data_IF_784439553860
#
_entry.id   IF_784439553860
#
_cell.length_a   1.000
_cell.length_b   1.000
_cell.length_c   1.000
_cell.angle_alpha   90.00
_cell.angle_beta   90.00
_cell.angle_gamma   90.00
#
_symmetry.space_group_name_H-M   'P 1'
#
loop_
_entity.id
_entity.type
_entity.pdbx_description
1 polymer ?
#
# COMPACT_ATOMS: atom_id res chain seq x y z
N UNK A 1 3.68 29.93 14.91
CA UNK A 1 5.45 29.19 14.33
C UNK A 1 6.06 28.82 15.70
N UNK A 2 5.85 29.33 16.89
CA UNK A 2 6.90 29.00 18.21
C UNK A 2 6.55 27.66 18.67
N UNK A 3 5.74 26.37 17.70
CA UNK A 3 5.10 25.28 18.36
C UNK A 3 6.11 23.97 18.62
N UNK A 4 7.35 24.07 17.72
CA UNK A 4 7.99 23.12 17.35
C UNK A 4 9.57 23.49 17.30
N UNK A 5 10.28 24.67 18.06
CA UNK A 5 11.16 24.97 17.92
C UNK A 5 12.45 24.44 18.68
N UNK A 6 12.31 23.55 19.51
CA UNK A 6 13.11 22.81 20.16
C UNK A 6 13.26 21.28 19.73
N UNK A 7 12.42 20.68 18.57
CA UNK A 7 12.74 19.53 17.93
C UNK A 7 13.58 19.29 17.14
N UNK A 8 14.42 18.40 16.52
CA UNK A 8 15.17 18.03 15.54
C UNK A 8 14.68 18.24 14.53
N UNK A 9 15.49 18.56 13.22
CA UNK A 9 15.06 19.18 12.31
C UNK A 9 14.40 17.77 11.19
N UNK A 10 14.40 16.41 11.47
CA UNK A 10 13.78 15.27 11.22
C UNK A 10 12.94 15.48 11.75
N UNK A 11 11.78 15.43 12.89
CA UNK A 11 10.65 16.04 13.63
C UNK A 11 10.24 17.07 12.81
N UNK A 12 10.56 18.22 12.61
CA UNK A 12 10.17 19.51 12.22
C UNK A 12 9.66 18.87 10.86
N UNK A 13 10.42 18.09 9.80
CA UNK A 13 10.23 17.93 8.07
C UNK A 13 8.96 17.05 8.39
N UNK A 14 8.71 15.97 9.51
CA UNK A 14 7.54 15.37 9.34
C UNK A 14 6.12 15.72 9.60
N UNK A 15 6.39 16.67 10.93
CA UNK A 15 5.45 17.83 11.36
C UNK A 15 5.06 18.55 10.01
N UNK A 16 6.05 18.57 9.09
CA UNK A 16 5.20 19.99 8.30
C UNK A 16 4.51 18.61 6.98
N UNK A 17 5.06 17.64 7.29
CA UNK A 17 4.38 16.78 5.83
C UNK A 17 2.83 16.38 6.08
N UNK A 18 2.76 16.30 7.81
CA UNK A 18 1.88 16.07 8.69
C UNK A 18 0.37 16.98 8.38
N UNK A 19 1.10 18.11 8.76
CA UNK A 19 -0.10 19.64 8.90
C UNK A 19 -0.23 19.88 7.46
N UNK A 20 0.65 19.14 6.57
CA UNK A 20 -0.05 19.41 4.93
C UNK A 20 -0.99 17.88 4.15
N UNK A 21 -1.17 17.14 5.18
CA UNK A 21 -2.18 15.83 4.88
C UNK A 21 -0.92 14.98 3.71
N UNK A 22 0.20 15.07 4.02
CA UNK A 22 1.18 14.47 3.24
C UNK A 22 2.12 13.13 4.44
N UNK A 23 1.94 12.40 4.08
CA UNK A 23 2.99 10.76 4.76
C UNK A 23 3.83 10.61 3.09
N UNK A 24 4.87 9.76 4.07
CA UNK A 24 6.00 9.25 3.11
C UNK A 24 6.28 7.73 3.57
N UNK A 25 5.75 6.76 3.21
CA UNK A 25 5.71 5.30 3.59
C UNK A 25 7.10 4.71 2.97
N UNK A 26 8.02 4.45 3.61
CA UNK A 26 9.17 4.05 2.63
C UNK A 26 9.90 3.15 3.58
N UNK A 27 10.83 2.38 2.88
CA UNK A 27 11.70 1.07 2.80
C UNK A 27 10.78 -0.24 3.09
N UNK A 28 11.42 -1.33 3.62
CA UNK A 28 10.34 -2.46 4.12
C UNK A 28 9.18 -2.39 4.45
N UNK A 29 8.07 -2.98 4.16
CA UNK A 29 6.32 -2.92 4.59
C UNK A 29 6.74 -3.96 6.19
N UNK A 30 6.51 -2.92 7.50
CA UNK A 30 7.16 -3.42 8.75
C UNK A 30 5.89 -3.08 9.34
N UNK A 31 6.02 -3.26 10.89
CA UNK A 31 5.23 -3.15 11.90
C UNK A 31 5.40 -1.51 12.11
N UNK A 32 6.99 -1.26 11.97
CA UNK A 32 6.97 0.53 12.42
C UNK A 32 6.76 1.34 11.73
N UNK A 33 7.11 1.37 10.31
CA UNK A 33 6.36 2.21 9.41
C UNK A 33 5.05 2.15 8.84
N UNK A 34 4.74 0.98 9.29
CA UNK A 34 2.80 0.69 9.04
C UNK A 34 2.05 1.54 10.32
N UNK A 35 2.48 1.18 11.72
CA UNK A 35 2.07 2.25 12.27
C UNK A 35 1.86 3.31 12.64
N UNK A 36 3.13 3.84 11.95
CA UNK A 36 3.07 5.35 12.02
C UNK A 36 2.16 6.06 10.98
N UNK A 37 2.67 5.16 9.98
CA UNK A 37 1.07 5.37 8.55
C UNK A 37 -0.32 5.53 9.12
N UNK A 38 -0.35 4.42 9.78
CA UNK A 38 -2.33 4.17 10.78
C UNK A 38 -2.30 5.16 11.66
N UNK A 39 -1.34 5.37 12.54
CA UNK A 39 -1.28 6.64 13.43
C UNK A 39 -2.17 8.22 12.99
N UNK A 40 -1.30 8.49 11.48
CA UNK A 40 -1.35 9.22 10.73
C UNK A 40 -2.84 9.74 10.42
N UNK A 41 -3.39 8.50 9.21
CA UNK A 41 -4.92 8.90 9.05
C UNK A 41 -5.37 8.26 10.72
N UNK A 42 -5.75 7.46 11.36
CA UNK A 42 -6.24 7.93 11.99
C UNK A 42 -6.59 8.96 13.01
N UNK A 43 -5.48 10.10 12.99
CA UNK A 43 -5.03 11.39 14.00
C UNK A 43 -5.51 12.22 13.04
N UNK A 44 -5.95 12.32 11.51
CA UNK A 44 -6.57 12.72 10.60
C UNK A 44 -8.07 12.52 10.49
N UNK A 45 -8.82 11.86 10.87
CA UNK A 45 -9.90 11.07 11.40
C UNK A 45 -10.38 11.60 12.37
N UNK A 46 -9.91 11.75 13.82
CA UNK A 46 -10.16 12.63 14.89
C UNK A 46 -10.34 13.85 14.80
N UNK A 47 -9.73 14.66 13.35
CA UNK A 47 -10.13 16.29 13.54
C UNK A 47 -11.69 16.68 13.04
N UNK A 48 -12.01 16.73 13.43
CA UNK A 48 -13.83 17.62 13.02
C UNK A 48 -13.40 18.27 12.19
N UNK A 49 -12.80 17.87 10.21
CA UNK A 49 -12.66 19.10 9.50
C UNK A 49 -13.35 18.08 8.14
N UNK A 50 -13.53 19.30 7.46
CA UNK A 50 -14.19 18.19 5.92
C UNK A 50 -13.59 17.59 5.41
N UNK A 51 -14.50 16.39 4.82
CA UNK A 51 -13.34 15.31 4.15
C UNK A 51 -12.29 16.00 2.69
N UNK A 52 -11.15 15.56 2.80
CA UNK A 52 -10.21 16.24 2.14
C UNK A 52 -9.66 14.84 1.70
N UNK A 53 -8.55 15.37 0.66
CA UNK A 53 -7.66 14.03 0.56
C UNK A 53 -6.08 14.39 1.22
N UNK A 54 -6.37 13.06 2.21
CA UNK A 54 -4.40 12.71 2.47
C UNK A 54 -3.81 12.21 1.49
N UNK A 55 -2.46 12.29 1.18
CA UNK A 55 -1.43 11.89 0.06
C UNK A 55 -0.37 10.64 0.99
N UNK A 56 -0.67 10.10 0.35
CA UNK A 56 0.31 8.48 0.67
C UNK A 56 1.40 8.27 -0.08
N UNK A 57 2.58 9.12 -0.22
CA UNK A 57 3.49 8.73 -0.95
C UNK A 57 3.94 7.17 -0.47
N UNK A 58 4.44 6.32 -1.39
CA UNK A 58 5.31 4.93 -1.10
C UNK A 58 6.19 4.59 -2.26
N UNK A 59 7.24 4.00 -1.40
CA UNK A 59 8.13 3.82 -2.17
C UNK A 59 9.02 2.76 -1.64
N UNK A 60 8.83 1.65 -1.63
CA UNK A 60 8.82 0.50 -0.68
C UNK A 60 8.58 -0.86 -2.04
N UNK A 61 10.18 -1.74 -1.40
CA UNK A 61 9.77 -3.03 -1.94
C UNK A 61 9.29 -4.59 -1.81
N UNK A 62 8.14 -3.73 -0.76
CA UNK A 62 7.59 -4.73 0.26
C UNK A 62 7.62 -5.10 1.25
N UNK A 63 7.16 -6.46 1.80
CA UNK A 63 7.29 -6.62 3.69
C UNK A 63 5.89 -7.37 3.90
N UNK A 64 6.09 -7.11 5.00
CA UNK A 64 5.48 -8.01 5.79
C UNK A 64 3.65 -7.92 5.37
N UNK A 65 2.54 -8.70 4.76
CA UNK A 65 1.28 -8.74 4.31
C UNK A 65 0.22 -8.56 5.16
N UNK A 66 0.40 -9.15 6.72
CA UNK A 66 -0.81 -8.80 7.64
C UNK A 66 -0.41 -7.23 8.04
N UNK A 67 0.68 -6.59 7.93
CA UNK A 67 1.00 -4.78 8.53
C UNK A 67 0.22 -4.19 6.92
N UNK A 68 0.39 -4.76 5.69
CA UNK A 68 -0.28 -4.67 4.35
C UNK A 68 -1.51 -4.43 4.37
N UNK A 69 -2.21 -5.58 4.99
CA UNK A 69 -3.67 -6.42 5.11
C UNK A 69 -4.16 -5.05 6.43
N UNK A 70 -3.82 -4.65 7.36
CA UNK A 70 -4.05 -3.64 8.48
C UNK A 70 -4.11 -2.37 7.87
N UNK A 71 -2.74 -1.89 7.24
CA UNK A 71 -3.05 -0.59 6.54
C UNK A 71 -4.20 -0.24 5.59
N UNK A 72 -3.96 -1.09 4.08
CA UNK A 72 -5.31 -1.09 3.61
C UNK A 72 -6.77 -0.97 4.27
N UNK A 73 -6.98 -2.12 5.35
CA UNK A 73 -8.48 -1.74 5.87
C UNK A 73 -8.56 -0.63 6.73
N UNK A 74 -7.65 0.36 7.69
CA UNK A 74 -7.35 1.41 7.82
C UNK A 74 -7.87 2.59 6.86
N UNK A 75 -7.02 2.36 5.71
CA UNK A 75 -7.21 3.41 4.63
C UNK A 75 -8.89 3.27 3.80
N UNK A 76 -9.43 1.50 4.05
CA UNK A 76 -10.68 1.79 3.24
C UNK A 76 -11.73 2.22 4.58
N UNK A 77 -11.08 2.29 5.31
CA UNK A 77 -11.84 2.64 6.81
C UNK A 77 -12.30 4.48 6.83
N UNK A 78 -11.25 4.88 6.17
CA UNK A 78 -10.97 6.53 6.52
C UNK A 78 -11.71 7.13 6.00
N UNK A 79 -12.48 8.69 7.01
CA UNK A 79 -13.33 9.26 6.71
C UNK A 79 -12.56 9.86 5.07
N UNK A 80 -11.28 10.34 5.08
CA UNK A 80 -10.74 11.36 4.29
C UNK A 80 -9.82 10.27 3.14
N UNK A 81 -10.86 10.59 1.87
CA UNK A 81 -9.84 9.81 0.65
C UNK A 81 -8.34 9.78 0.53
N UNK A 82 -7.66 8.57 0.50
CA UNK A 82 -6.19 8.15 0.55
C UNK A 82 -5.82 8.53 -0.73
N UNK A 83 -5.45 9.22 -1.23
CA UNK A 83 -4.42 9.67 -3.06
C UNK A 83 -3.39 8.57 -2.51
N UNK A 84 -2.96 7.55 -3.41
CA UNK A 84 -1.79 6.98 -3.03
C UNK A 84 -0.50 7.54 -4.40
N UNK A 85 0.65 8.10 -4.16
CA UNK A 85 1.63 8.31 -4.66
C UNK A 85 2.97 7.23 -4.89
N UNK A 86 2.86 6.74 -5.94
CA UNK A 86 3.98 5.65 -6.46
C UNK A 86 5.35 6.23 -6.40
N UNK A 87 6.46 6.02 -6.12
CA UNK A 87 7.74 6.35 -6.51
C UNK A 87 8.54 5.55 -6.12
N UNK A 88 10.17 5.41 -6.68
CA UNK A 88 11.03 4.57 -6.26
C UNK A 88 10.69 3.66 -6.93
N UNK A 89 10.22 2.49 -5.79
CA UNK A 89 10.02 1.44 -5.55
C UNK A 89 8.15 0.78 -5.27
N UNK A 90 7.46 0.15 -6.42
CA UNK A 90 6.27 -0.68 -6.05
C UNK A 90 6.06 -1.70 -5.64
N UNK A 91 6.46 -2.30 -5.10
CA UNK A 91 6.91 -4.12 -5.47
C UNK A 91 6.04 -4.91 -4.12
N UNK A 92 5.36 -5.80 -4.54
CA UNK A 92 5.44 -7.00 -3.47
C UNK A 92 3.84 -6.81 -2.62
N UNK A 93 3.92 -6.76 -1.35
CA UNK A 93 3.16 -6.45 -0.08
C UNK A 93 2.61 -4.22 -0.74
N UNK A 94 3.74 -3.96 -1.66
CA UNK A 94 3.50 -2.58 -1.31
C UNK A 94 3.07 -1.83 -3.20
N UNK A 95 2.88 -2.86 -3.55
CA UNK A 95 1.63 -2.67 -4.84
C UNK A 95 0.51 -2.50 -4.21
N UNK A 96 0.00 -3.68 -3.33
CA UNK A 96 -1.01 -3.73 -2.69
C UNK A 96 -1.76 -2.55 -2.17
N UNK A 97 -0.64 -1.77 -1.67
CA UNK A 97 -0.96 -0.36 -0.57
C UNK A 97 -0.93 0.42 -1.95
N UNK A 98 -0.29 0.69 -3.03
CA UNK A 98 -0.30 1.42 -3.51
C UNK A 98 -1.80 1.22 -4.89
N UNK A 99 -1.99 0.02 -4.80
CA UNK A 99 -3.25 -0.18 -6.01
C UNK A 99 -4.71 0.20 -5.08
N UNK A 100 -4.72 -0.38 -3.50
CA UNK A 100 -5.90 0.56 -2.71
C UNK A 100 -5.89 1.89 -2.45
N UNK A 101 -5.23 2.74 -2.75
CA UNK A 101 -5.79 4.45 -2.81
C UNK A 101 -6.99 4.60 -3.83
N UNK A 102 -7.80 5.59 -3.18
CA UNK A 102 -8.66 5.81 -4.14
C UNK A 102 -8.60 5.73 -4.97
N UNK A 103 -9.40 5.06 -5.28
CA UNK A 103 -10.24 5.37 -7.05
C UNK A 103 -9.80 6.93 -7.98
N UNK A 104 -9.10 7.29 -8.94
CA UNK A 104 -9.26 8.46 -9.50
C UNK A 104 -8.17 9.23 -8.80
N UNK A 105 -7.45 8.59 -7.48
CA UNK A 105 -6.06 9.46 -6.86
C UNK A 105 -5.23 8.72 -6.79
N UNK A 106 -4.99 7.48 -7.59
CA UNK A 106 -3.72 6.68 -7.46
C UNK A 106 -2.54 7.39 -8.79
N UNK A 107 -1.39 7.65 -8.12
CA UNK A 107 -0.55 8.34 -8.92
C UNK A 107 1.12 7.71 -9.08
N UNK A 108 1.31 7.04 -10.27
CA UNK A 108 2.76 6.51 -10.55
C UNK A 108 3.31 7.55 -11.10
N UNK A 109 5.04 7.50 -10.17
CA UNK A 109 5.93 7.90 -11.53
C UNK A 109 6.31 6.92 -12.79
N UNK A 110 7.08 8.60 -13.47
CA UNK A 110 7.21 7.17 -14.74
C UNK A 110 8.49 6.32 -14.61
N UNK A 111 9.70 6.66 -13.66
CA UNK A 111 10.67 6.20 -13.31
C UNK A 111 10.90 5.06 -11.81
N UNK A 112 9.21 4.82 -11.85
CA UNK A 112 9.17 4.17 -10.84
C UNK A 112 9.06 2.47 -11.05
N UNK A 113 10.24 1.50 -10.39
CA UNK A 113 10.25 0.15 -10.38
C UNK A 113 8.79 -0.51 -10.03
N UNK A 114 8.29 -1.06 -10.60
CA UNK A 114 6.86 -1.85 -10.23
C UNK A 114 7.05 -3.74 -10.85
N UNK A 115 6.20 -4.02 -9.59
CA UNK A 115 6.88 -5.52 -9.55
C UNK A 115 5.46 -6.08 -8.93
N UNK A 116 4.82 -7.28 -9.00
CA UNK A 116 4.00 -7.88 -9.08
C UNK A 116 4.67 -9.15 -8.65
N UNK A 117 4.68 -9.71 -7.49
CA UNK A 117 4.66 -11.57 -7.75
C UNK A 117 3.23 -12.57 -6.32
N UNK A 118 3.67 -13.72 -6.81
CA UNK A 118 3.20 -14.77 -5.75
C UNK A 118 3.58 -14.43 -4.51
N UNK A 119 3.01 -14.44 -3.47
CA UNK A 119 3.18 -14.46 -1.80
C UNK A 119 4.34 -15.42 -1.75
N UNK A 120 5.39 -15.39 -1.27
CA UNK A 120 6.29 -16.46 -1.05
C UNK A 120 6.31 -16.43 0.77
N UNK A 121 6.05 -17.70 1.42
CA UNK A 121 6.67 -17.95 2.85
C UNK A 121 7.61 -19.34 2.40
N UNK A 122 8.49 -19.03 3.57
CA UNK A 122 9.62 -20.15 3.96
C UNK A 122 8.82 -21.17 5.33
N UNK A 123 8.36 -22.41 5.03
CA UNK A 123 7.86 -23.16 5.87
C UNK A 123 8.81 -24.39 6.29
N UNK A 124 9.03 -23.57 7.49
CA UNK A 124 9.48 -25.03 8.83
C UNK A 124 9.20 -25.49 9.52
N UNK A 125 8.12 -26.32 9.70
CA UNK A 125 7.35 -26.77 10.83
C UNK A 125 7.15 -28.09 10.73
N UNK A 126 6.46 -28.61 12.13
CA UNK A 126 5.69 -29.74 12.28
C UNK A 126 5.01 -30.17 11.20
N UNK A 127 4.64 -31.36 10.37
CA UNK A 127 3.62 -31.90 9.66
C UNK A 127 2.13 -31.03 9.72
N UNK A 128 1.44 -31.67 10.82
CA UNK A 128 0.27 -30.80 11.36
C UNK A 128 0.05 -29.13 11.25
N UNK A 129 1.21 -28.75 11.77
CA UNK A 129 1.33 -27.11 11.49
C UNK A 129 1.82 -26.69 9.86
N UNK A 130 2.04 -27.27 9.06
CA UNK A 130 2.50 -27.08 7.93
C UNK A 130 0.80 -26.97 7.15
N UNK A 131 -0.08 -28.05 7.32
CA UNK A 131 -1.34 -27.97 6.63
C UNK A 131 -2.14 -26.35 7.25
N UNK A 132 -1.78 -26.15 8.26
CA UNK A 132 -2.25 -24.88 8.71
C UNK A 132 -2.04 -23.90 7.81
N UNK A 133 -0.39 -23.57 7.87
CA UNK A 133 -0.21 -22.70 7.15
C UNK A 133 -0.29 -22.59 5.87
N UNK A 134 -0.44 -23.83 5.20
CA UNK A 134 -0.80 -23.92 3.80
C UNK A 134 -2.12 -23.29 3.41
N UNK A 135 -2.76 -23.71 4.73
CA UNK A 135 -4.26 -22.83 4.54
C UNK A 135 -4.83 -21.70 4.82
N UNK A 136 -3.36 -20.89 5.23
CA UNK A 136 -3.28 -19.29 5.83
C UNK A 136 -2.70 -18.90 4.54
N UNK A 137 -1.67 -19.21 3.70
CA UNK A 137 -0.93 -19.15 2.67
C UNK A 137 -2.40 -18.72 1.59
N UNK A 138 -3.31 -19.68 1.41
CA UNK A 138 -4.29 -19.67 0.50
C UNK A 138 -5.04 -18.39 0.79
N UNK A 139 -5.42 -17.96 2.16
CA UNK A 139 -6.59 -17.21 2.42
C UNK A 139 -5.79 -16.02 2.16
N UNK A 140 -4.28 -15.46 2.73
CA UNK A 140 -3.44 -14.86 2.31
C UNK A 140 -3.55 -14.46 0.72
N UNK A 141 -3.26 -15.53 -0.14
CA UNK A 141 -3.54 -14.89 -1.32
C UNK A 141 -5.21 -14.63 -1.96
N UNK A 142 -5.68 -15.51 -1.29
CA UNK A 142 -7.27 -14.91 -1.81
C UNK A 142 -7.68 -13.68 -1.26
N UNK A 143 -7.11 -12.88 -0.59
CA UNK A 143 -7.37 -11.56 0.03
C UNK A 143 -6.39 -10.56 -0.63
N UNK A 144 -4.93 -11.18 -1.22
CA UNK A 144 -4.71 -10.66 -2.00
C UNK A 144 -5.72 -9.73 -3.55
N UNK A 145 -6.12 -11.27 -4.20
CA UNK A 145 -7.02 -10.89 -4.99
C UNK A 145 -7.97 -9.98 -5.39
N UNK A 146 -8.59 -10.34 -3.58
CA UNK A 146 -9.85 -9.50 -3.81
C UNK A 146 -9.18 -7.99 -3.20
N UNK A 147 -8.85 -7.49 -3.54
CA UNK A 147 -7.78 -6.41 -3.19
C UNK A 147 -7.45 -5.64 -4.65
N UNK A 148 -6.94 -6.72 -5.07
CA UNK A 148 -6.02 -6.39 -6.83
C UNK A 148 -7.77 -6.43 -7.54
N UNK A 149 -8.94 -7.20 -7.16
CA UNK A 149 -9.88 -7.32 -7.57
C UNK A 149 -11.07 -5.82 -7.74
N UNK A 150 -11.19 -5.36 -6.18
CA UNK A 150 -11.32 -4.17 -5.83
C UNK A 150 -10.52 -2.82 -6.51
N UNK A 151 -9.27 -3.10 -6.53
CA UNK A 151 -8.51 -1.76 -7.37
C UNK A 151 -9.17 -1.27 -8.88
N UNK A 152 -9.30 -2.52 -9.18
CA UNK A 152 -9.02 -2.66 -10.57
C UNK A 152 -10.43 -2.51 -11.40
N UNK A 153 -11.80 -3.32 -10.66
CA UNK A 153 -12.64 -3.24 -11.23
C UNK A 153 -13.15 -4.91 -12.04
N UNK A 154 -11.59 -5.40 -12.20
CA UNK A 154 -11.68 -6.53 -13.19
C UNK A 154 -12.83 -7.77 -12.34
N UNK A 155 -13.40 -8.75 -13.25
CA UNK A 155 -13.47 -9.72 -12.78
C UNK A 155 -12.44 -10.69 -11.74
N UNK A 156 -12.88 -11.62 -11.73
CA UNK A 156 -11.92 -12.45 -10.46
C UNK A 156 -10.63 -13.64 -11.28
N UNK A 157 -11.18 -13.72 -12.47
CA UNK A 157 -10.52 -14.75 -13.36
C UNK A 157 -10.13 -13.54 -14.15
N UNK A 158 -10.30 -12.10 -14.48
CA UNK A 158 -9.44 -11.62 -15.14
C UNK A 158 -8.24 -11.31 -14.33
N UNK A 159 -8.41 -10.80 -13.17
CA UNK A 159 -7.32 -10.57 -12.29
C UNK A 159 -6.20 -11.63 -11.75
N UNK A 160 -6.90 -13.01 -11.75
CA UNK A 160 -6.05 -14.19 -11.70
C UNK A 160 -5.25 -14.44 -13.01
N UNK A 161 -5.78 -14.08 -14.26
CA UNK A 161 -5.06 -14.45 -16.03
C UNK A 161 -4.06 -13.25 -15.77
N UNK A 162 -4.45 -11.69 -15.46
CA UNK A 162 -3.24 -10.93 -15.58
C UNK A 162 -2.32 -10.61 -14.46
N UNK A 163 -2.40 -10.98 -12.96
CA UNK A 163 -1.87 -10.67 -12.03
C UNK A 163 -1.47 -11.95 -11.25
N UNK A 164 -2.12 -13.37 -11.67
CA UNK A 164 -1.23 -13.96 -10.90
C UNK A 164 -0.21 -15.04 -11.52
N UNK A 165 1.18 -15.45 -11.56
CA UNK A 165 2.13 -15.66 -12.55
C UNK A 165 3.11 -16.53 -11.35
N UNK A 166 3.92 -17.55 -11.72
CA UNK A 166 4.32 -18.40 -10.98
C UNK A 166 6.03 -17.87 -10.58
N UNK A 167 5.85 -16.43 -11.71
CA UNK A 167 7.44 -15.57 -11.80
C UNK A 167 7.28 -14.05 -12.13
N UNK A 168 8.05 -13.23 -10.81
CA UNK A 168 7.91 -11.79 -10.61
C UNK A 168 7.36 -11.39 -11.99
N UNK A 169 6.27 -10.33 -12.17
CA UNK A 169 5.92 -9.87 -13.29
C UNK A 169 6.03 -8.00 -12.81
N UNK A 170 7.07 -7.38 -14.06
CA UNK A 170 7.48 -5.81 -13.75
C UNK A 170 6.74 -5.58 -15.19
N UNK A 171 5.94 -4.39 -14.71
CA UNK A 171 5.21 -3.28 -15.13
C UNK A 171 5.88 -1.65 -15.50
N UNK A 172 5.80 -1.40 -16.05
CA UNK A 172 5.51 -0.32 -17.16
C UNK A 172 4.78 0.89 -16.03
N UNK A 173 4.56 2.28 -16.12
CA UNK A 173 3.70 2.68 -15.24
C UNK A 173 2.30 2.91 -16.22
N UNK A 174 2.71 2.81 -17.56
CA UNK A 174 1.86 2.97 -19.01
C UNK A 174 0.73 1.53 -18.71
N UNK A 175 1.31 0.35 -18.50
CA UNK A 175 0.67 -0.74 -18.23
C UNK A 175 -0.12 -0.69 -16.93
N UNK A 176 0.16 -0.54 -15.49
CA UNK A 176 -0.14 -0.21 -14.26
C UNK A 176 -1.66 0.90 -14.71
N UNK A 177 -1.45 1.73 -15.47
CA UNK A 177 -2.88 2.64 -16.08
C UNK A 177 -3.86 1.53 -17.12
N UNK A 178 -2.87 1.01 -17.64
CA UNK A 178 -3.82 0.16 -18.49
C UNK A 178 -4.53 -0.96 -18.19
N UNK A 179 -4.45 -1.37 -16.70
CA UNK A 179 -4.87 -2.09 -16.10
C UNK A 179 -5.95 -1.53 -14.97
N UNK A 180 -5.94 -0.20 -14.68
CA UNK A 180 -6.29 0.54 -13.98
C UNK A 180 -5.77 0.14 -12.43
N UNK A 181 -4.59 0.04 -12.10
CA UNK A 181 -3.91 -0.17 -11.09
C UNK A 181 -3.52 1.15 -10.37
N UNK A 182 -3.23 1.88 -11.56
CA UNK A 182 -3.03 3.53 -11.05
C UNK A 182 -3.75 4.44 -12.15
N UNK A 183 -4.04 5.55 -11.85
CA UNK A 183 -4.94 6.49 -12.64
C UNK A 183 -4.59 7.48 -13.22
N UNK A 184 -3.09 7.93 -13.21
CA UNK A 184 -2.61 8.79 -13.61
C UNK A 184 -0.84 8.69 -13.53
N UNK A 185 -0.32 9.16 -14.77
CA UNK A 185 1.02 9.02 -14.51
C UNK A 185 2.06 10.52 -14.53
N UNK A 186 2.96 10.69 -13.08
CA UNK A 186 3.31 11.84 -12.76
C UNK A 186 4.48 12.81 -14.16
#
# INVERSE_FOLDING_TARGET
MKKYENWGAEDQIDLKLLDNDVHYLSGEITEENVSKTIKWILSANLVKKPKRTLQLYVNSTGGDLYETFALIDVMKKSHHDISTIGVGAIMSAAFLIFASGKQGKRYIGYNTGIMNHQHSDAMESKMHDMKSQMQENQNCEERCFKILKEATGMTMAKVKQKLDSPSDQYFTAKQLVDLNIADHIL
#
